data_IF_717557825449
#
_entry.id   IF_717557825449
#
_cell.length_a   1.000
_cell.length_b   1.000
_cell.length_c   1.000
_cell.angle_alpha   90.00
_cell.angle_beta   90.00
_cell.angle_gamma   90.00
#
_symmetry.space_group_name_H-M   'P 1'
#
loop_
_entity.id
_entity.type
_entity.pdbx_description
1 polymer ?
#
# COMPACT_ATOMS: atom_id res chain seq x y z
N UNK A 1 40.01 23.13 10.55
CA UNK A 1 38.55 22.39 11.57
C UNK A 1 38.11 21.78 11.22
N UNK A 2 38.49 20.72 12.32
CA UNK A 2 38.36 19.17 12.40
C UNK A 2 37.25 19.11 12.92
N UNK A 3 36.17 17.88 12.63
CA UNK A 3 34.92 17.80 12.67
C UNK A 3 34.78 16.18 13.39
N UNK A 4 34.56 16.76 14.52
CA UNK A 4 34.54 15.64 15.57
C UNK A 4 33.12 14.57 14.97
N UNK A 5 33.24 13.55 14.76
CA UNK A 5 32.15 12.81 14.78
C UNK A 5 31.62 12.48 15.83
N UNK A 6 30.30 12.70 15.82
CA UNK A 6 29.85 11.76 17.39
C UNK A 6 29.91 10.17 17.56
N UNK A 7 29.98 10.26 18.98
CA UNK A 7 30.10 8.65 19.28
C UNK A 7 29.51 7.61 18.65
N UNK A 8 30.02 6.50 18.13
CA UNK A 8 28.45 5.40 18.24
C UNK A 8 27.45 5.26 19.25
N UNK A 9 26.29 6.01 19.22
CA UNK A 9 25.23 5.38 19.86
C UNK A 9 24.73 4.10 19.74
N UNK A 10 24.81 2.91 21.18
CA UNK A 10 24.79 1.81 20.63
C UNK A 10 23.43 1.42 19.90
N UNK A 11 23.29 0.68 19.25
CA UNK A 11 21.71 0.46 18.17
C UNK A 11 21.65 -0.71 19.24
N UNK A 12 20.98 -0.76 20.34
CA UNK A 12 20.64 -1.60 21.03
C UNK A 12 19.09 -1.12 21.31
N UNK A 13 18.41 -1.99 20.16
CA UNK A 13 17.09 -1.90 19.95
C UNK A 13 16.14 -1.51 19.12
N UNK A 14 17.11 -1.36 17.90
CA UNK A 14 16.27 -0.82 17.17
C UNK A 14 15.84 -1.87 15.83
N UNK A 15 14.22 -2.59 15.41
CA UNK A 15 14.13 -3.38 14.68
C UNK A 15 14.74 -3.24 13.19
N UNK A 16 15.11 -4.58 12.85
CA UNK A 16 15.20 -3.77 11.10
C UNK A 16 14.22 -3.18 10.17
N UNK A 17 14.70 -2.02 9.28
CA UNK A 17 14.04 -1.59 8.81
C UNK A 17 13.56 -2.26 7.73
N UNK A 18 11.85 -2.22 7.85
CA UNK A 18 10.84 -2.70 6.86
C UNK A 18 10.02 -2.36 5.98
N UNK A 19 9.77 -3.13 4.78
CA UNK A 19 8.64 -2.50 4.11
C UNK A 19 7.21 -2.88 4.45
N UNK A 20 6.19 -2.25 4.95
CA UNK A 20 4.84 -2.40 4.96
C UNK A 20 4.22 -2.59 3.80
N UNK A 21 3.84 -3.70 3.13
CA UNK A 21 3.00 -3.71 2.49
C UNK A 21 1.30 -3.45 2.60
N UNK A 22 0.12 -2.54 2.44
CA UNK A 22 -0.77 -2.68 3.03
C UNK A 22 -2.04 -3.34 1.46
N UNK A 23 -2.35 -4.32 2.07
CA UNK A 23 -3.37 -4.75 1.25
C UNK A 23 -4.67 -4.96 1.47
N UNK A 24 -5.45 -5.26 0.80
CA UNK A 24 -7.49 -5.63 0.95
C UNK A 24 -8.05 -4.87 -0.14
N UNK A 25 -9.24 -5.48 -0.08
CA UNK A 25 -10.11 -5.30 -0.86
C UNK A 25 -10.68 -3.35 -1.30
N UNK A 26 -11.03 -2.74 -2.33
CA UNK A 26 -11.87 -1.40 -1.70
C UNK A 26 -12.73 -1.01 -0.80
N UNK A 27 -12.76 -0.20 -0.40
CA UNK A 27 -13.29 -0.04 0.92
C UNK A 27 -12.97 -0.88 1.96
N UNK A 28 -12.08 -1.60 2.45
CA UNK A 28 -11.66 -2.35 3.28
C UNK A 28 -10.86 -1.61 4.23
N UNK A 29 -10.39 0.15 4.18
CA UNK A 29 -9.80 1.26 5.24
C UNK A 29 -8.35 0.98 5.00
N UNK A 30 -7.89 0.35 3.88
CA UNK A 30 -6.21 0.65 4.02
C UNK A 30 -5.53 2.03 4.30
N UNK A 31 -5.90 3.15 3.29
CA UNK A 31 -5.53 4.16 3.47
C UNK A 31 -5.70 4.63 4.65
N UNK A 32 -6.53 4.72 5.62
CA UNK A 32 -7.21 4.88 6.92
C UNK A 32 -5.84 4.20 7.86
N UNK A 33 -5.67 2.88 7.67
CA UNK A 33 -4.74 1.88 8.22
C UNK A 33 -3.55 2.23 7.77
N UNK A 34 -3.08 2.63 6.44
CA UNK A 34 -1.43 2.98 6.44
C UNK A 34 -0.82 4.40 6.98
N UNK A 35 -2.24 5.21 7.48
CA UNK A 35 -2.09 6.61 7.72
C UNK A 35 -1.65 6.17 9.71
N UNK A 36 -2.69 5.73 10.07
CA UNK A 36 -2.36 5.19 11.57
C UNK A 36 -0.85 4.18 11.63
N UNK A 37 -0.30 3.49 11.13
CA UNK A 37 0.97 3.21 11.21
C UNK A 37 1.89 3.81 10.71
N UNK A 38 1.88 5.06 9.91
CA UNK A 38 2.47 5.56 9.51
C UNK A 38 3.20 6.67 10.61
N UNK A 39 1.33 7.09 11.46
CA UNK A 39 2.08 7.99 12.48
C UNK A 39 2.98 6.82 13.57
N UNK A 40 2.36 6.07 13.81
CA UNK A 40 2.83 4.98 14.96
C UNK A 40 4.53 4.86 14.34
N UNK A 41 5.15 4.58 13.07
CA UNK A 41 6.39 4.82 12.54
C UNK A 41 7.45 5.58 12.02
N UNK A 42 6.62 6.87 12.40
CA UNK A 42 6.84 7.97 11.98
C UNK A 42 7.43 8.55 10.13
N UNK A 43 6.90 7.59 9.79
CA UNK A 43 6.90 7.93 8.12
C UNK A 43 6.23 7.60 7.20
N UNK A 44 5.30 8.84 6.33
CA UNK A 44 4.21 8.84 5.37
C UNK A 44 3.99 7.87 4.63
N UNK A 45 2.82 7.29 4.73
CA UNK A 45 2.72 6.24 3.59
C UNK A 45 2.60 6.21 2.24
N UNK A 46 3.29 5.72 1.04
CA UNK A 46 3.15 5.85 -0.04
C UNK A 46 2.18 5.24 -0.54
N UNK A 47 0.75 5.99 -1.11
CA UNK A 47 0.02 5.22 -1.46
C UNK A 47 -0.17 5.97 -3.01
N UNK A 48 -0.15 4.68 -3.63
CA UNK A 48 -0.79 4.78 -5.10
C UNK A 48 -1.66 5.36 -5.58
N UNK A 49 -2.95 5.29 -5.27
CA UNK A 49 -4.01 6.17 -5.93
C UNK A 49 -3.98 7.82 -5.77
N UNK A 50 -3.22 8.29 -4.58
CA UNK A 50 -2.54 9.45 -4.08
C UNK A 50 -2.10 9.91 -4.98
N UNK A 51 -0.85 9.29 -5.79
CA UNK A 51 0.01 9.62 -6.76
C UNK A 51 -0.60 9.97 -7.88
N UNK A 52 -1.43 8.72 -7.97
CA UNK A 52 -2.06 8.74 -9.37
C UNK A 52 -3.35 9.94 -9.48
N UNK A 53 -3.85 10.24 -8.42
CA UNK A 53 -4.68 11.75 -8.54
C UNK A 53 -3.69 12.95 -8.82
N UNK A 54 -3.18 13.25 -7.55
CA UNK A 54 -2.38 14.22 -8.16
C UNK A 54 -1.47 14.26 -8.63
N UNK A 55 -0.89 13.47 -9.77
CA UNK A 55 0.62 13.41 -10.81
C UNK A 55 -0.68 13.51 -12.30
N UNK A 56 -1.33 12.50 -12.31
CA UNK A 56 -1.93 11.94 -13.58
C UNK A 56 -3.55 12.47 -13.87
N UNK A 57 -4.64 12.86 -12.73
CA UNK A 57 -6.03 13.19 -13.26
C UNK A 57 -6.67 14.42 -13.91
N UNK A 58 -5.65 15.57 -13.82
CA UNK A 58 -5.93 16.37 -14.71
C UNK A 58 -5.77 16.21 -16.67
N UNK A 59 -4.57 15.24 -16.42
CA UNK A 59 -4.39 14.90 -17.99
C UNK A 59 -5.01 13.59 -18.19
N UNK A 60 -6.17 13.26 -17.50
CA UNK A 60 -7.12 12.09 -17.76
C UNK A 60 -7.49 12.09 -19.12
N UNK A 61 -7.80 10.97 -20.36
CA UNK A 61 -8.18 11.08 -21.20
C UNK A 61 -9.90 10.89 -21.43
N UNK A 62 -10.57 10.77 -22.48
CA UNK A 62 -11.76 10.21 -22.47
C UNK A 62 -11.83 8.94 -23.22
N UNK A 63 -11.17 8.97 -23.88
CA UNK A 63 -10.74 7.21 -24.45
C UNK A 63 -9.80 6.54 -23.75
N UNK A 64 -9.45 5.71 -24.14
CA UNK A 64 -8.18 4.33 -23.49
C UNK A 64 -7.95 4.39 -22.23
N UNK A 65 -9.03 4.82 -21.52
CA UNK A 65 -8.86 4.65 -20.05
C UNK A 65 -7.83 3.50 -19.21
N UNK A 66 -7.91 2.24 -19.99
CA UNK A 66 -7.46 1.05 -19.39
C UNK A 66 -5.86 1.17 -19.40
N UNK A 67 -5.39 1.43 -20.75
CA UNK A 67 -4.24 1.88 -21.11
C UNK A 67 -3.38 2.49 -20.64
N UNK A 68 -3.99 3.72 -20.46
CA UNK A 68 -3.34 4.98 -19.77
C UNK A 68 -3.20 5.02 -18.82
N UNK A 69 -4.45 4.33 -17.70
CA UNK A 69 -4.12 3.99 -16.03
C UNK A 69 -3.24 2.89 -15.74
N UNK A 70 -3.24 1.56 -16.70
CA UNK A 70 -2.37 0.73 -16.26
C UNK A 70 -0.30 1.09 -16.61
N UNK A 71 -0.67 1.95 -17.63
CA UNK A 71 0.85 2.63 -17.35
C UNK A 71 1.30 3.63 -16.68
N UNK A 72 0.66 4.25 -16.29
CA UNK A 72 0.50 5.34 -15.01
C UNK A 72 0.62 4.71 -13.71
N UNK A 73 0.16 3.62 -13.55
CA UNK A 73 0.00 2.26 -12.06
C UNK A 73 1.38 2.02 -12.34
N UNK A 74 1.59 1.62 -13.63
CA UNK A 74 3.15 0.39 -13.18
C UNK A 74 4.37 1.64 -13.51
N UNK A 75 4.47 3.09 -13.83
CA UNK A 75 5.63 4.24 -13.23
C UNK A 75 5.57 4.30 -12.29
N UNK A 76 4.01 4.74 -11.47
CA UNK A 76 4.26 4.87 -9.92
C UNK A 76 4.36 4.30 -9.22
N UNK A 77 4.02 2.84 -9.04
CA UNK A 77 4.36 1.65 -8.40
C UNK A 77 5.80 1.51 -8.42
N UNK A 78 6.94 1.91 -9.41
CA UNK A 78 7.66 1.56 -9.68
C UNK A 78 8.89 2.84 -8.77
N UNK A 79 8.16 3.50 -8.66
CA UNK A 79 8.84 5.08 -8.14
C UNK A 79 8.82 4.65 -6.67
N UNK A 80 7.48 4.76 -6.38
CA UNK A 80 6.82 4.29 -5.04
C UNK A 80 8.08 3.21 -4.59
N UNK A 81 8.19 2.03 -5.09
CA UNK A 81 9.32 1.02 -4.48
C UNK A 81 10.44 1.62 -4.42
N UNK A 82 10.31 2.05 -5.55
CA UNK A 82 12.42 2.97 -5.65
C UNK A 82 12.41 3.52 -4.34
N UNK A 83 11.47 4.16 -3.71
CA UNK A 83 11.07 5.23 -2.54
C UNK A 83 11.64 4.43 -1.27
N UNK A 84 10.56 3.45 -1.22
CA UNK A 84 10.79 2.45 -0.37
C UNK A 84 11.82 1.88 0.14
N UNK A 85 12.73 1.25 -0.79
CA UNK A 85 13.69 0.75 -0.82
C UNK A 85 14.90 2.32 -0.30
N UNK A 86 14.92 2.85 -0.85
CA UNK A 86 15.50 4.19 -0.19
C UNK A 86 15.70 4.38 1.28
N UNK A 87 14.66 4.54 1.66
CA UNK A 87 14.06 4.17 3.17
C UNK A 87 14.64 3.51 3.91
N UNK A 88 14.38 2.47 3.24
CA UNK A 88 14.83 1.40 4.21
C UNK A 88 15.88 1.47 4.62
N UNK A 89 17.11 1.44 3.07
CA UNK A 89 18.43 1.63 3.20
C UNK A 89 19.01 2.64 4.21
N UNK A 90 18.34 3.42 4.32
CA UNK A 90 18.62 5.06 5.10
C UNK A 90 17.97 4.75 6.51
N UNK A 91 17.47 3.09 6.78
CA UNK A 91 17.29 2.65 8.46
C UNK A 91 15.86 3.47 8.90
N UNK A 92 15.00 4.02 8.00
CA UNK A 92 13.52 4.14 8.30
C UNK A 92 12.45 2.95 7.06
N UNK A 93 11.36 2.29 8.29
CA UNK A 93 10.56 1.74 7.44
C UNK A 93 10.29 2.61 6.47
N UNK A 94 9.08 2.03 5.74
CA UNK A 94 8.33 2.50 4.52
C UNK A 94 7.24 1.92 4.88
N UNK A 95 5.45 2.34 4.17
CA UNK A 95 4.66 2.02 4.07
C UNK A 95 4.38 1.76 2.68
N UNK A 96 3.82 1.37 2.13
CA UNK A 96 2.89 1.65 0.62
C UNK A 96 1.80 0.42 0.51
N UNK A 97 1.07 1.46 -0.16
CA UNK A 97 -0.38 0.57 -0.52
C UNK A 97 -0.17 0.72 -2.46
N UNK A 98 -0.48 0.00 -3.01
CA UNK A 98 0.06 -0.64 -4.17
C UNK A 98 -1.48 -0.68 -5.10
N UNK A 99 -2.21 -0.83 -4.50
CA UNK A 99 -3.75 -1.26 -5.07
C UNK A 99 -3.72 -2.80 -5.54
N UNK A 100 -2.94 -3.96 -5.17
CA UNK A 100 -2.48 -4.66 -5.90
C UNK A 100 -4.23 -5.88 -5.60
N UNK A 101 -5.14 -6.07 -6.46
CA UNK A 101 -6.24 -6.93 -6.70
C UNK A 101 -5.66 -8.39 -7.27
N UNK A 102 -4.49 -8.64 -7.89
CA UNK A 102 -4.13 -10.27 -8.27
C UNK A 102 -3.04 -10.81 -7.54
N UNK A 103 -3.72 -12.03 -7.04
CA UNK A 103 -1.92 -12.38 -6.09
C UNK A 103 -0.92 -13.17 -6.77
N UNK A 104 -1.36 -13.00 -8.67
CA UNK A 104 0.22 -12.99 -9.31
C UNK A 104 0.87 -12.02 -9.22
N UNK A 105 0.00 -10.54 -9.08
CA UNK A 105 0.81 -9.51 -8.82
C UNK A 105 1.68 -9.05 -7.37
N UNK A 106 1.16 -9.60 -6.38
CA UNK A 106 1.73 -9.77 -5.28
C UNK A 106 2.39 -10.84 -4.76
N UNK A 107 2.39 -11.84 -5.57
CA UNK A 107 3.48 -13.09 -5.42
C UNK A 107 4.72 -12.62 -5.72
N UNK A 108 4.68 -11.96 -7.32
CA UNK A 108 5.92 -11.06 -7.68
C UNK A 108 6.32 -10.22 -6.71
N UNK A 109 5.28 -9.16 -6.24
CA UNK A 109 6.25 -8.45 -4.93
C UNK A 109 7.25 -8.94 -4.20
N UNK A 110 6.39 -9.84 -3.13
CA UNK A 110 7.33 -10.77 -2.41
C UNK A 110 8.40 -11.58 -2.63
N UNK A 111 8.18 -12.37 -3.94
CA UNK A 111 9.44 -12.85 -4.37
C UNK A 111 10.90 -11.84 -4.67
N UNK A 112 10.40 -10.77 -4.99
CA UNK A 112 11.39 -9.45 -5.57
C UNK A 112 12.07 -9.63 -4.00
N UNK A 113 11.05 -8.83 -3.26
CA UNK A 113 11.61 -8.51 -1.62
C UNK A 113 13.11 -9.60 -0.55
N UNK A 114 12.00 -10.89 -0.90
CA UNK A 114 12.90 -11.83 -1.01
C UNK A 114 14.25 -12.80 -1.59
N UNK A 115 14.14 -12.19 -3.03
CA UNK A 115 15.53 -12.29 -3.64
C UNK A 115 15.94 -11.34 -3.63
N UNK A 116 16.04 -10.27 -3.09
CA UNK A 116 16.83 -9.14 -2.57
C UNK A 116 17.15 -8.91 -1.03
N UNK A 117 16.60 -10.07 0.05
CA UNK A 117 17.03 -10.16 0.88
C UNK A 117 16.25 -8.49 1.72
N UNK A 118 14.86 -8.20 1.37
CA UNK A 118 14.79 -6.91 2.28
C UNK A 118 13.23 -7.60 2.75
N UNK A 119 13.31 -7.11 4.16
CA UNK A 119 12.58 -7.85 5.04
C UNK A 119 11.04 -7.07 5.03
N UNK A 120 10.34 -7.50 4.99
CA UNK A 120 8.46 -7.04 4.50
C UNK A 120 7.38 -7.40 5.83
N UNK A 121 6.74 -6.92 5.49
CA UNK A 121 5.64 -7.52 6.59
C UNK A 121 4.24 -6.87 5.71
N UNK A 122 3.37 -7.91 5.23
CA UNK A 122 2.14 -7.89 4.44
C UNK A 122 1.01 -7.85 5.62
N UNK A 123 0.05 -6.61 5.31
CA UNK A 123 -1.12 -6.16 6.48
C UNK A 123 -2.33 -6.04 5.01
N UNK A 124 -2.79 -7.74 5.77
CA UNK A 124 -4.26 -8.11 4.77
C UNK A 124 -5.70 -7.11 5.53
N UNK A 125 -5.79 -6.41 5.17
CA UNK A 125 -6.98 -5.77 5.60
C UNK A 125 -7.97 -6.43 5.18
N UNK A 126 -9.32 -6.87 5.76
CA UNK A 126 -10.85 -7.48 5.54
C UNK A 126 -12.03 -6.45 6.06
N UNK A 127 -12.82 -6.47 5.27
CA UNK A 127 -14.05 -6.49 6.08
C UNK A 127 -15.28 -6.73 4.90
N UNK A 128 -16.65 -6.90 5.41
CA UNK A 128 -17.71 -7.53 5.21
C UNK A 128 -17.82 -6.08 3.68
N UNK A 129 -18.69 -7.07 2.31
CA UNK A 129 -18.61 -6.31 1.14
C UNK A 129 -19.56 -4.94 1.69
N UNK A 130 -20.57 -5.48 1.96
CA UNK A 130 -21.59 -4.44 2.05
C UNK A 130 -21.19 -2.83 3.19
N UNK A 131 -20.47 -3.24 4.17
CA UNK A 131 -19.78 -2.23 5.05
C UNK A 131 -18.47 -1.76 4.32
N UNK A 132 -17.67 -2.52 3.52
CA UNK A 132 -17.13 -1.76 2.42
C UNK A 132 -17.64 -0.48 1.47
N UNK A 133 -18.71 -1.26 1.31
CA UNK A 133 -19.55 -0.16 0.30
C UNK A 133 -20.59 0.94 0.66
N UNK A 134 -20.97 0.90 1.96
CA UNK A 134 -20.87 1.90 2.91
C UNK A 134 -19.90 2.83 3.47
N UNK A 135 -18.81 2.46 3.29
CA UNK A 135 -17.51 2.92 3.49
C UNK A 135 -17.39 4.01 2.44
N UNK A 136 -17.17 3.61 1.18
CA UNK A 136 -16.93 4.05 0.01
C UNK A 136 -18.05 5.22 -0.99
N UNK A 137 -19.49 4.56 0.03
CA UNK A 137 -20.25 6.03 -0.26
C UNK A 137 -19.80 6.58 0.62
N UNK A 138 -20.45 6.65 1.74
CA UNK A 138 -19.64 7.80 2.69
C UNK A 138 -18.21 9.06 2.34
N UNK A 139 -17.28 8.58 2.04
CA UNK A 139 -15.72 8.74 1.91
C UNK A 139 -16.31 9.59 0.29
N UNK A 140 -16.80 9.47 -1.14
CA UNK A 140 -17.07 9.88 -1.64
C UNK A 140 -18.30 11.10 -1.60
N UNK A 141 -19.01 10.97 -0.71
CA UNK A 141 -19.94 12.10 0.24
C UNK A 141 -19.33 13.50 0.74
N UNK A 142 -18.29 12.92 1.63
CA UNK A 142 -17.45 13.56 2.45
C UNK A 142 -16.51 14.50 1.93
N UNK A 143 -15.61 13.42 0.80
CA UNK A 143 -14.56 14.13 -0.07
C UNK A 143 -13.22 14.56 1.20
N UNK A 144 -13.14 13.60 2.21
CA UNK A 144 -12.47 13.93 3.23
C UNK A 144 -10.72 13.31 3.02
N UNK A 145 -9.94 13.40 3.92
CA UNK A 145 -8.43 13.32 4.02
C UNK A 145 -8.24 12.07 3.13
N UNK A 146 -8.71 11.09 2.86
CA UNK A 146 -8.32 9.80 2.73
C UNK A 146 -9.05 9.81 0.90
N UNK A 147 -9.73 10.71 0.67
CA UNK A 147 -10.06 10.64 -0.83
C UNK A 147 -9.26 11.08 -1.56
N UNK A 148 -9.02 10.15 -2.59
CA UNK A 148 -8.66 10.37 -3.61
C UNK A 148 -9.04 10.60 -4.98
N UNK A 149 -10.15 9.76 -5.42
CA UNK A 149 -10.81 9.80 -6.69
C UNK A 149 -12.25 9.39 -6.23
N UNK A 150 -13.06 9.50 -6.78
CA UNK A 150 -14.61 9.30 -6.96
C UNK A 150 -14.81 7.94 -7.23
N UNK A 151 -15.00 6.74 -6.38
CA UNK A 151 -15.87 5.20 -6.84
C UNK A 151 -17.06 5.29 -7.08
N UNK A 152 -17.32 4.85 -8.10
CA UNK A 152 -18.49 4.38 -8.30
C UNK A 152 -19.25 3.15 -8.20
N UNK A 153 -20.26 2.84 -7.76
CA UNK A 153 -20.87 1.58 -7.76
C UNK A 153 -20.45 0.69 -8.71
N UNK A 154 -20.34 0.55 -10.11
CA UNK A 154 -19.82 -0.02 -10.76
C UNK A 154 -18.34 -0.56 -10.81
N UNK A 155 -17.65 0.36 -10.43
CA UNK A 155 -16.18 0.37 -9.89
C UNK A 155 -16.01 -0.58 -8.60
N UNK A 156 -16.94 0.04 -7.73
CA UNK A 156 -17.04 -0.59 -6.85
C UNK A 156 -17.45 -1.98 -7.26
N UNK A 157 -18.34 -3.00 -7.53
CA UNK A 157 -18.68 -3.96 -7.79
C UNK A 157 -17.43 -4.61 -8.82
N UNK A 158 -16.87 -3.51 -9.84
CA UNK A 158 -16.00 -4.55 -10.60
C UNK A 158 -14.39 -4.82 -9.65
N UNK A 159 -13.85 -3.77 -9.12
CA UNK A 159 -13.57 -3.70 -7.86
C UNK A 159 -13.28 -5.07 -7.14
N UNK A 160 -14.15 -5.20 -6.61
CA UNK A 160 -14.53 -6.22 -5.33
C UNK A 160 -14.71 -7.90 -6.13
N UNK A 161 -14.75 -7.62 -7.41
CA UNK A 161 -15.32 -9.11 -8.02
C UNK A 161 -13.43 -9.67 -8.54
N UNK A 162 -12.88 -8.66 -8.95
CA UNK A 162 -11.58 -8.89 -9.82
C UNK A 162 -11.03 -8.97 -8.28
N UNK A 163 -11.13 -8.30 -7.14
CA UNK A 163 -10.00 -8.87 -5.90
C UNK A 163 -10.03 -10.38 -5.83
N UNK A 164 -9.30 -10.75 -5.62
CA UNK A 164 -8.09 -12.25 -5.11
C UNK A 164 -7.85 -12.17 -3.60
N UNK A 165 -8.48 -13.00 -2.73
CA UNK A 165 -8.24 -12.93 -1.65
C UNK A 165 -7.37 -13.55 -0.98
N UNK A 166 -5.91 -12.92 -0.22
CA UNK A 166 -5.35 -13.79 0.29
C UNK A 166 -5.32 -14.87 0.76
N UNK A 167 -4.91 -16.19 0.33
CA UNK A 167 -4.77 -17.35 0.78
C UNK A 167 -3.72 -18.03 1.10
N UNK A 168 -3.65 -19.42 1.61
CA UNK A 168 -2.75 -20.32 2.09
C UNK A 168 -1.15 -20.42 1.12
N UNK A 169 -1.62 -20.54 -0.31
CA UNK A 169 -0.89 -20.37 -1.00
C UNK A 169 0.37 -19.45 -1.20
N UNK A 170 -0.90 -18.57 -0.98
CA UNK A 170 -0.04 -16.95 -0.74
C UNK A 170 1.43 -16.67 -0.09
N UNK A 171 0.74 -17.10 1.38
CA UNK A 171 1.27 -17.17 2.83
C UNK A 171 2.67 -18.33 2.28
N UNK A 172 2.49 -19.25 1.61
CA UNK A 172 2.93 -20.55 2.58
C UNK A 172 4.85 -20.44 2.43
N UNK A 173 5.09 -20.63 2.96
CA UNK A 173 6.94 -20.34 3.36
C UNK A 173 7.10 -18.91 3.91
N UNK A 174 6.39 -18.09 4.27
CA UNK A 174 6.31 -16.41 4.30
C UNK A 174 4.83 -16.10 5.45
N UNK A 175 4.72 -17.19 6.22
CA UNK A 175 3.45 -17.07 7.40
C UNK A 175 3.73 -15.91 8.43
N UNK A 176 4.99 -15.61 8.49
CA UNK A 176 5.64 -15.02 10.14
C UNK A 176 5.74 -13.20 9.32
N UNK A 177 5.69 -13.05 7.53
CA UNK A 177 5.28 -11.88 7.01
C UNK A 177 3.95 -11.09 7.12
N UNK A 178 2.99 -11.98 7.74
CA UNK A 178 1.60 -12.20 7.15
C UNK A 178 0.93 -11.75 8.80
N UNK A 179 0.02 -10.07 8.76
CA UNK A 179 -0.58 -9.60 9.76
C UNK A 179 -2.04 -9.26 8.73
N UNK A 180 -2.97 -10.60 9.39
CA UNK A 180 -4.59 -10.08 9.68
C UNK A 180 -5.20 -8.89 9.96
N UNK A 181 -6.06 -7.88 9.66
CA UNK A 181 -6.35 -7.00 10.26
C UNK A 181 -8.36 -6.86 10.45
N UNK A 182 -8.56 -7.23 11.11
CA UNK A 182 -10.25 -7.46 10.54
C UNK A 182 -10.52 -5.94 10.71
N UNK A 183 -11.45 -5.22 9.62
CA UNK A 183 -11.68 -3.80 10.21
C UNK A 183 -13.44 -3.59 10.24
N UNK A 184 -14.03 -4.17 10.82
CA UNK A 184 -15.43 -4.89 10.85
C UNK A 184 -15.39 -4.01 11.93
N UNK A 185 -16.39 -2.74 11.90
CA UNK A 185 -16.55 -2.14 13.60
C UNK A 185 -18.16 -1.18 13.00
#
# INVERSE_FOLDING_TARGET
>A
MIFDKPETETLIGRTMPTIHIIEGPVGAGKTTYANSLGAERSTPPLVLDSWLANLFLADRPETDLWAWYGERKRRCSTQIMSLAHGLVKHGQDAIVELGLIKAEDRLSLYSAMETENQAYTVHVLDAARDERQRRVHKRNKEEGETFAMLVSDEVFTLASDLWEPVGLEEMRGREANFIHVNTDR
#
